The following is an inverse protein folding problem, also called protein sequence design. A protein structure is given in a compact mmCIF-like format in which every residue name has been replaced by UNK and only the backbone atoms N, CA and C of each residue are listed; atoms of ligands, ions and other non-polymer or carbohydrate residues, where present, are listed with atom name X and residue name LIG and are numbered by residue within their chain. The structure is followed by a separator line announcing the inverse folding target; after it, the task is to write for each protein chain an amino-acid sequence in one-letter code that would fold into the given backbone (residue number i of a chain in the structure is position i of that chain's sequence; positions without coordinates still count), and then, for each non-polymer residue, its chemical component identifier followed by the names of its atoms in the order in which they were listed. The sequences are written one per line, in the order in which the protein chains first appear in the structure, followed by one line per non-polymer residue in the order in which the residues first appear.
data_IF_966780737750
#
_entry.id   IF_966780737750
#
_cell.length_a   1.000
_cell.length_b   1.000
_cell.length_c   1.000
_cell.angle_alpha   90.00
_cell.angle_beta   90.00
_cell.angle_gamma   90.00
#
_symmetry.space_group_name_H-M   'P 1'
#
loop_
_entity.id
_entity.type
_entity.pdbx_description
1 polymer ?
#
# COMPACT_ATOMS: atom_id res chain seq x y z
N UNK A 1 14.22 14.86 0.05
CA UNK A 1 13.37 14.72 -1.14
C UNK A 1 12.83 15.70 -2.17
N UNK A 2 13.28 16.21 -3.29
CA UNK A 2 12.38 16.92 -4.26
C UNK A 2 10.96 16.47 -4.38
N UNK A 3 11.15 15.37 -4.94
CA UNK A 3 9.65 14.67 -5.60
C UNK A 3 9.17 13.95 -4.66
N UNK A 4 8.05 13.82 -4.15
CA UNK A 4 6.82 12.97 -2.99
C UNK A 4 5.86 12.15 -4.10
N UNK A 5 5.98 11.35 -3.83
CA UNK A 5 5.25 10.38 -4.63
C UNK A 5 4.02 9.38 -3.13
N UNK A 6 3.22 10.03 -3.46
CA UNK A 6 1.78 9.44 -2.62
C UNK A 6 1.19 8.30 -3.52
N UNK A 7 1.13 7.20 -2.86
CA UNK A 7 0.39 6.04 -3.56
C UNK A 7 -0.87 5.44 -2.58
N UNK A 8 -2.12 5.22 -3.17
CA UNK A 8 -2.75 4.61 -2.31
C UNK A 8 -3.33 3.40 -2.99
N UNK A 9 -3.02 2.41 -2.34
CA UNK A 9 -2.74 1.25 -2.82
C UNK A 9 -3.35 -0.56 -2.18
N UNK A 10 -3.93 -1.02 -2.54
CA UNK A 10 -4.69 -2.41 -2.31
C UNK A 10 -3.56 -3.59 -2.33
N UNK A 11 -3.24 -4.51 -1.44
CA UNK A 11 -2.40 -5.67 -1.63
C UNK A 11 -3.08 -6.79 -2.52
N UNK A 12 -4.53 -6.80 -2.36
CA UNK A 12 -4.86 -7.98 -3.39
C UNK A 12 -5.71 -7.26 -5.01
N UNK A 13 -5.23 -6.23 -5.48
CA UNK A 13 -5.31 -5.17 -6.25
C UNK A 13 -4.00 -5.54 -7.38
N UNK A 14 -4.41 -6.25 -8.44
CA UNK A 14 -3.31 -7.02 -9.63
C UNK A 14 -2.92 -5.45 -9.88
N UNK A 15 -3.23 -4.36 -10.37
CA UNK A 15 -2.34 -2.93 -10.63
C UNK A 15 -1.77 -2.46 -9.92
N UNK A 16 -1.64 -2.43 -8.33
CA UNK A 16 -1.71 -1.77 -7.78
C UNK A 16 -0.04 -2.61 -7.18
N UNK A 17 0.41 -4.24 -7.72
CA UNK A 17 1.52 -4.87 -7.88
C UNK A 17 1.97 -4.15 -8.65
N UNK A 18 1.34 -4.21 -9.80
CA UNK A 18 2.38 -3.70 -10.99
C UNK A 18 2.84 -2.16 -10.78
N UNK A 19 2.20 -1.30 -10.55
CA UNK A 19 2.53 0.33 -9.42
C UNK A 19 3.34 -0.22 -9.05
N UNK A 20 3.42 -0.85 -7.91
CA UNK A 20 4.70 -0.88 -6.68
C UNK A 20 5.90 -1.21 -7.69
N UNK A 21 5.75 -2.26 -8.20
CA UNK A 21 7.01 -2.83 -8.27
C UNK A 21 7.87 -1.62 -9.39
N UNK A 22 7.37 -0.98 -10.16
CA UNK A 22 7.76 0.47 -10.82
C UNK A 22 8.04 1.28 -9.79
N UNK A 23 7.28 1.71 -8.77
CA UNK A 23 7.14 3.14 -7.92
C UNK A 23 8.93 2.19 -6.65
N UNK A 24 9.07 1.50 -6.57
CA UNK A 24 10.26 0.38 -5.54
C UNK A 24 11.52 0.53 -6.53
N UNK A 25 11.31 0.33 -8.02
CA UNK A 25 12.47 0.48 -8.81
C UNK A 25 12.99 1.83 -9.20
N UNK A 26 12.33 2.89 -9.12
CA UNK A 26 12.20 4.38 -9.19
C UNK A 26 12.65 4.85 -7.76
N UNK A 27 12.65 4.41 -6.62
CA UNK A 27 12.83 5.39 -5.81
C UNK A 27 14.17 4.61 -5.18
N UNK A 28 14.29 3.34 -5.41
CA UNK A 28 16.00 2.61 -5.24
C UNK A 28 17.10 3.58 -6.17
N UNK A 29 16.95 4.01 -7.57
CA UNK A 29 17.57 4.68 -8.30
C UNK A 29 17.49 5.85 -8.10
N UNK A 30 16.79 6.59 -7.07
CA UNK A 30 16.55 8.08 -6.78
C UNK A 30 16.87 8.52 -5.50
N UNK A 31 18.15 9.49 -5.00
CA UNK A 31 17.69 9.82 -4.12
C UNK A 31 16.72 10.85 -3.65
N UNK A 32 16.86 11.85 -5.20
CA UNK A 32 15.42 13.11 -4.69
C UNK A 32 14.31 12.98 -4.75
N UNK A 33 13.44 11.46 -4.77
CA UNK A 33 11.94 11.11 -4.88
C UNK A 33 12.09 10.20 -3.54
N UNK A 34 10.68 10.42 -2.90
CA UNK A 34 10.41 9.89 -1.56
C UNK A 34 9.09 9.06 -1.91
N UNK A 35 8.79 7.98 -1.33
CA UNK A 35 7.43 7.43 -1.66
C UNK A 35 6.70 7.31 0.00
N UNK A 36 5.25 7.79 0.00
CA UNK A 36 4.10 7.38 0.93
C UNK A 36 3.87 6.07 0.33
N UNK A 37 3.36 5.03 0.95
CA UNK A 37 2.56 4.23 0.50
C UNK A 37 1.33 4.41 1.69
N UNK A 38 -0.21 4.65 1.30
CA UNK A 38 -1.43 4.82 1.95
C UNK A 38 -1.99 3.54 1.37
N UNK A 39 -2.87 2.90 2.57
CA UNK A 39 -3.56 1.93 2.54
C UNK A 39 -5.32 2.46 2.07
N UNK A 40 -5.47 1.73 1.05
CA UNK A 40 -6.78 2.02 0.52
C UNK A 40 -7.37 0.47 0.02
N UNK A 41 -7.48 -0.06 1.46
CA UNK A 41 -8.35 -1.42 0.87
C UNK A 41 -9.41 -1.64 0.08
N UNK A 42 -9.88 -1.92 -1.04
CA UNK A 42 -11.36 -2.29 -1.52
C UNK A 42 -12.00 -3.49 -0.93
N UNK A 43 -12.47 -2.94 0.50
CA UNK A 43 -12.42 -4.77 1.80
C UNK A 43 -14.21 -3.80 2.55
N UNK A 44 -15.18 -3.83 2.51
CA UNK A 44 -15.75 -3.30 3.74
C UNK A 44 -15.30 -3.13 4.95
N UNK A 45 -14.90 -4.03 5.49
CA UNK A 45 -14.74 -3.93 7.27
C UNK A 45 -13.59 -3.07 7.65
N UNK A 46 -13.00 -2.31 6.34
CA UNK A 46 -11.88 -0.91 7.01
C UNK A 46 -12.18 0.04 6.07
N UNK A 47 -13.20 -0.32 4.73
CA UNK A 47 -13.36 0.87 4.23
C UNK A 47 -14.82 1.27 3.60
N UNK A 48 -15.39 2.08 4.27
CA UNK A 48 -17.30 2.49 4.13
C UNK A 48 -16.86 2.37 2.59
N UNK A 49 -16.51 3.21 1.93
CA UNK A 49 -16.87 3.52 0.35
C UNK A 49 -17.02 1.95 -0.58
N UNK A 50 -16.41 1.06 -0.08
CA UNK A 50 -15.96 -0.35 -0.66
C UNK A 50 -17.51 -0.86 -0.02
N UNK A 51 -18.58 -0.48 1.48
CA UNK A 51 -19.71 -0.59 1.54
C UNK A 51 -20.54 -0.41 0.28
N UNK A 52 -20.08 0.46 -0.37
CA UNK A 52 -21.26 0.67 -1.54
C UNK A 52 -21.55 -0.06 -2.95
N UNK A 53 -20.05 -0.36 -2.96
CA UNK A 53 -19.79 -2.35 -4.00
C UNK A 53 -20.95 -2.95 -3.89
N UNK A 54 -21.11 -3.84 -4.57
CA UNK A 54 -22.55 -4.10 -4.93
C UNK A 54 -21.78 -6.14 -4.13
N UNK A 55 -20.70 -6.17 -4.51
CA UNK A 55 -19.92 -6.99 -3.87
C UNK A 55 -18.73 -6.54 -3.02
N UNK A 56 -17.74 -8.08 -2.12
CA UNK A 56 -16.78 -7.38 -1.90
C UNK A 56 -15.08 -8.20 -2.41
N UNK A 57 -15.21 -6.82 -3.58
CA UNK A 57 -13.68 -7.43 -4.29
C UNK A 57 -12.51 -7.95 -4.15
N UNK A 58 -12.21 -7.79 -2.62
CA UNK A 58 -10.79 -8.19 -2.36
C UNK A 58 -11.38 -7.81 -0.30
N UNK A 59 -11.94 -9.09 0.10
CA UNK A 59 -11.95 -9.83 0.85
C UNK A 59 -11.32 -9.73 2.28
N UNK A 60 -9.95 -9.92 1.94
CA UNK A 60 -8.53 -10.24 2.60
C UNK A 60 -7.89 -9.20 3.20
N UNK A 61 -8.09 -7.72 2.33
CA UNK A 61 -7.58 -6.19 1.53
C UNK A 61 -6.93 -5.70 3.36
N UNK A 62 -8.28 -5.58 4.21
CA UNK A 62 -8.07 -4.73 5.09
C UNK A 62 -7.00 -5.53 6.00
N UNK A 63 -6.78 -6.67 6.26
CA UNK A 63 -6.31 -7.55 6.92
C UNK A 63 -4.69 -7.98 6.68
N UNK A 64 -4.30 -8.01 5.17
CA UNK A 64 -3.54 -7.39 4.40
C UNK A 64 -2.66 -5.96 4.87
N UNK A 65 -3.32 -5.21 4.98
CA UNK A 65 -3.30 -3.48 5.34
C UNK A 65 -2.71 -3.89 6.68
N UNK A 66 -3.43 -4.60 7.36
CA UNK A 66 -2.71 -4.73 9.01
C UNK A 66 -1.50 -5.32 9.47
N UNK A 67 -1.53 -6.81 8.09
CA UNK A 67 -0.09 -7.40 8.79
C UNK A 67 1.19 -6.55 8.01
N UNK A 68 1.07 -5.55 7.22
CA UNK A 68 2.18 -4.44 7.00
C UNK A 68 2.05 -3.48 8.17
N UNK A 69 0.77 -3.40 8.70
CA UNK A 69 1.40 -2.14 9.75
C UNK A 69 2.19 -2.65 10.92
N UNK A 70 1.84 -4.15 11.35
CA UNK A 70 1.99 -4.94 12.45
C UNK A 70 3.71 -5.43 12.14
N UNK A 71 4.04 -5.42 10.78
CA UNK A 71 5.41 -5.69 10.58
C UNK A 71 6.56 -4.40 10.70
N UNK A 72 5.76 -3.04 10.74
CA UNK A 72 5.95 -2.09 10.64
C UNK A 72 6.49 -1.47 12.21
N UNK A 73 5.38 -1.81 12.79
CA UNK A 73 5.48 -1.82 14.49
C UNK A 73 6.51 -2.57 15.29
N UNK A 74 6.28 -3.70 14.51
CA UNK A 74 7.40 -4.51 15.35
C UNK A 74 8.91 -5.07 15.24
N UNK A 75 9.20 -4.72 13.55
CA UNK A 75 10.35 -4.48 12.99
C UNK A 75 11.09 -3.06 12.10
N UNK A 76 9.91 -2.32 12.60
CA UNK A 76 10.68 -1.26 11.76
C UNK A 76 10.36 -0.65 10.32
N UNK A 77 10.76 0.46 9.81
CA UNK A 77 10.09 1.03 8.72
C UNK A 77 11.25 -0.44 7.09
N UNK A 78 11.72 -0.98 7.73
CA UNK A 78 12.37 -2.31 6.85
C UNK A 78 11.62 -3.11 6.82
N UNK A 79 11.52 -3.39 7.89
CA UNK A 79 9.70 -4.88 7.70
C UNK A 79 8.65 -4.36 7.22
N UNK A 80 8.10 -3.20 7.32
CA UNK A 80 7.19 -2.63 6.29
C UNK A 80 7.42 -2.73 5.23
N UNK A 81 8.47 -2.53 4.51
CA UNK A 81 8.68 -2.49 2.99
C UNK A 81 8.78 -4.24 3.03
N UNK A 82 9.54 -4.95 3.57
CA UNK A 82 9.77 -6.53 3.47
C UNK A 82 8.36 -7.23 3.24
N UNK A 83 7.44 -7.01 4.02
CA UNK A 83 5.64 -6.96 4.26
C UNK A 83 5.52 -7.06 2.82
N UNK A 84 5.19 -5.64 2.94
CA UNK A 84 4.45 -4.90 1.18
C UNK A 84 5.14 -5.21 0.00
N UNK A 85 6.24 -6.02 -0.05
CA UNK A 85 6.92 -6.45 -1.52
C UNK A 85 6.27 -8.05 -1.08
N UNK A 86 6.49 -8.58 -0.29
CA UNK A 86 5.83 -10.37 -0.01
C UNK A 86 4.40 -10.03 -0.14
N UNK A 87 3.62 -9.23 0.24
CA UNK A 87 2.34 -8.72 0.09
C UNK A 87 1.81 -8.98 -1.44
N UNK A 88 2.61 -8.23 -2.07
CA UNK A 88 2.18 -7.78 -3.65
C UNK A 88 3.04 -9.10 -4.22
N UNK A 89 3.67 -9.35 -4.05
CA UNK A 89 4.49 -11.00 -4.83
C UNK A 89 3.27 -11.79 -4.50
N UNK A 90 2.91 -11.41 -3.79
CA UNK A 90 1.18 -13.47 -3.44
C UNK A 90 0.44 -12.42 -4.35
N UNK A 91 0.35 -11.59 -4.79
CA UNK A 91 -0.83 -11.17 -6.10
C UNK A 91 -2.25 -11.23 -5.66
N UNK A 92 -2.61 -10.88 -3.93
CA UNK A 92 -3.92 -11.37 -3.64
C UNK A 92 -4.53 -12.39 -3.08
N UNK A 93 -3.41 -13.25 -3.36
CA UNK A 93 -3.63 -14.75 -2.71
C UNK A 93 -3.25 -15.26 -1.47
N UNK A 94 -4.49 -15.11 -0.34
CA UNK A 94 -3.49 -15.01 0.86
C UNK A 94 -5.10 -15.28 1.87
N UNK A 95 -5.02 -15.81 2.95
CA UNK A 95 -5.66 -16.02 3.83
C UNK A 95 -5.26 -15.94 5.47
N UNK A 96 -6.06 -15.41 6.45
CA UNK A 96 -5.24 -15.25 8.07
C UNK A 96 -4.27 -16.18 8.02
N UNK A 97 -4.36 -17.30 8.11
CA UNK A 97 -3.32 -18.53 7.77
C UNK A 97 -2.15 -18.16 7.52
N UNK A 98 -2.29 -17.58 5.77
CA UNK A 98 -1.24 -17.23 5.50
C UNK A 98 -0.40 -15.97 5.59
N UNK A 99 -0.98 -15.37 6.46
CA UNK A 99 -0.51 -14.00 6.60
C UNK A 99 0.12 -14.37 8.22
N UNK A 100 -0.25 -14.88 8.95
CA UNK A 100 0.45 -15.55 10.30
C UNK A 100 1.95 -16.12 9.78
N UNK A 101 1.95 -17.16 8.48
CA UNK A 101 2.94 -17.74 8.02
C UNK A 101 3.75 -16.91 7.37
N UNK A 102 3.44 -15.95 6.57
CA UNK A 102 4.26 -14.72 6.07
C UNK A 102 5.26 -14.23 6.82
N UNK A 103 4.29 -13.69 8.04
CA UNK A 103 4.64 -13.11 9.38
C UNK A 103 5.94 -14.24 9.92
N UNK A 104 5.84 -15.27 10.16
CA UNK A 104 6.82 -16.34 10.81
C UNK A 104 7.82 -16.52 9.64
N UNK A 105 7.72 -16.39 8.62
CA UNK A 105 8.80 -16.58 7.25
C UNK A 105 9.98 -15.15 7.51
N UNK A 106 9.31 -14.24 7.76
CA UNK A 106 9.35 -12.90 8.09
C UNK A 106 10.46 -12.79 9.45
N UNK A 107 10.26 -13.71 10.33
CA UNK A 107 10.81 -13.66 11.61
C UNK A 107 10.09 -13.40 12.91
N UNK A 108 9.21 -13.08 11.97
CA UNK A 108 8.58 -12.68 13.48
C UNK A 108 7.69 -13.82 14.30
N UNK A 109 7.86 -13.58 16.19
CA UNK A 109 7.00 -14.48 17.04
C UNK A 109 5.43 -14.68 16.33
N UNK A 110 4.85 -15.79 16.09
CA UNK A 110 3.53 -15.38 15.60
C UNK A 110 2.60 -15.01 16.80
N UNK A 111 2.89 -15.52 17.80
CA UNK A 111 1.40 -14.78 18.87
C UNK A 111 1.72 -13.33 18.80
N UNK A 112 2.68 -13.17 19.03
CA UNK A 112 2.93 -11.28 19.21
C UNK A 112 2.79 -10.58 17.94
N UNK A 113 3.02 -11.51 16.66
CA UNK A 113 2.73 -10.67 15.25
C UNK A 113 0.68 -10.74 15.22
N UNK A 114 -0.15 -11.98 15.51
CA UNK A 114 -1.38 -11.79 15.63
C UNK A 114 -1.82 -10.68 16.36
N UNK A 115 -0.96 -10.47 18.07
CA UNK A 115 -1.82 -9.89 18.43
C UNK A 115 -1.59 -8.15 18.20
N UNK A 116 -0.69 -7.93 17.68
CA UNK A 116 -0.49 -6.46 16.62
C UNK A 116 -1.40 -6.55 15.95
N UNK A 117 -0.86 -7.42 14.74
CA UNK A 117 -2.11 -7.60 13.70
C UNK A 117 -3.80 -6.97 13.73
N UNK A 118 -4.13 -7.63 15.03
CA UNK A 118 -5.69 -7.57 15.61
C UNK A 118 -5.52 -6.37 16.33
N UNK A 119 -4.77 -5.74 16.63
CA UNK A 119 -4.58 -4.13 17.38
C UNK A 119 -5.47 -3.48 16.87
N UNK A 120 -6.13 -2.69 17.94
CA UNK A 120 -6.62 -1.39 17.78
C UNK A 120 -5.67 -0.09 16.86
N UNK A 121 -4.34 0.09 17.26
CA UNK A 121 -3.63 0.53 16.68
C UNK A 121 -3.32 0.37 15.18
N UNK A 122 -2.97 -1.07 14.84
CA UNK A 122 -3.36 -1.09 13.19
C UNK A 122 -4.33 -0.82 12.34
N UNK A 123 -5.51 -0.94 13.18
CA UNK A 123 -6.83 -0.79 12.52
C UNK A 123 -6.88 0.54 12.46
N UNK A 124 -6.44 1.86 13.38
CA UNK A 124 -6.68 3.25 12.84
C UNK A 124 -5.71 3.79 11.34
N UNK A 125 -4.89 2.89 11.88
CA UNK A 125 -3.98 3.40 10.70
C UNK A 125 -4.24 3.26 9.54
N UNK A 126 -5.02 2.15 8.88
CA UNK A 126 -5.61 1.56 7.99
C UNK A 126 -6.71 2.83 7.76
N UNK A 127 -7.65 2.72 9.08
CA UNK A 127 -8.47 3.30 8.64
C UNK A 127 -8.39 4.90 8.13
N UNK A 128 -7.23 5.31 8.81
CA UNK A 128 -6.96 6.90 8.80
C UNK A 128 -6.33 6.95 7.35
N UNK A 129 -5.73 6.36 6.69
CA UNK A 129 -5.05 6.31 5.56
C UNK A 129 -6.36 6.01 4.43
N UNK A 130 -7.13 5.37 4.87
CA UNK A 130 -8.59 5.32 4.10
C UNK A 130 -9.21 6.58 3.79
N UNK A 131 -9.68 6.95 5.11
CA UNK A 131 -10.04 8.27 4.96
C UNK A 131 -9.84 9.63 4.77
N UNK A 132 -8.54 9.48 4.66
CA UNK A 132 -7.15 10.72 4.06
C UNK A 132 -7.64 10.56 2.43
N UNK A 133 -7.54 9.31 1.93
CA UNK A 133 -8.42 9.00 0.17
C UNK A 133 -9.25 9.38 -0.29
N UNK A 134 -10.36 9.39 0.68
CA UNK A 134 -11.40 9.50 0.61
C UNK A 134 -12.02 11.03 0.30
N UNK A 135 -10.87 11.68 1.49
CA UNK A 135 -11.27 13.35 1.54
C UNK A 135 -10.08 14.21 0.22
N UNK A 136 -9.73 12.94 -0.18
CA UNK A 136 -9.09 13.19 -1.84
C UNK A 136 -9.44 12.63 -2.99
N UNK A 137 -10.35 12.27 -2.79
CA UNK A 137 -11.75 11.74 -3.86
C UNK A 137 -11.09 10.54 -4.78
N UNK A 138 -9.94 9.42 -3.49
CA UNK A 138 -9.59 8.54 -4.13
C UNK A 138 -10.95 7.87 -4.10
N UNK A 139 -11.29 6.63 -5.05
CA UNK A 139 -12.46 5.74 -5.50
C UNK A 139 -11.79 4.23 -6.01
N UNK A 140 -10.68 4.60 -6.21
CA UNK A 140 -10.57 3.03 -7.08
C UNK A 140 -8.43 3.01 -6.73
N UNK A 141 -8.26 1.68 -7.30
CA UNK A 141 -6.87 1.83 -6.77
C UNK A 141 -6.23 1.30 -8.18
N UNK A 142 -4.90 1.45 -8.18
CA UNK A 142 -4.11 2.56 -7.60
C UNK A 142 -4.52 3.78 -7.54
N UNK A 143 -4.20 5.18 -7.07
CA UNK A 143 -4.29 5.94 -7.27
C UNK A 143 -3.24 6.73 -6.58
N UNK A 144 -2.27 7.73 -7.94
CA UNK A 144 -1.21 8.15 -7.22
C UNK A 144 -1.47 10.11 -7.40
N UNK A 145 -0.49 10.36 -6.57
CA UNK A 145 -0.04 11.83 -6.45
C UNK A 145 1.74 12.08 -6.33
N UNK A 146 1.55 12.41 -7.60
CA UNK A 146 3.26 13.43 -7.42
C UNK A 146 3.43 14.69 -7.17
N UNK A 147 3.47 15.14 -6.06
CA UNK A 147 4.16 16.33 -5.45
C UNK A 147 2.36 17.11 -5.40
N UNK A 148 1.36 16.27 -4.82
CA UNK A 148 0.40 16.31 -4.56
C UNK A 148 -0.61 16.85 -5.86
N UNK A 149 -0.16 16.37 -6.92
CA UNK A 149 -0.97 16.34 -8.14
C UNK A 149 -1.15 15.00 -8.72
N UNK A 150 -2.70 14.57 -9.02
CA UNK A 150 -3.19 13.12 -8.66
C UNK A 150 -2.17 12.92 -10.66
N UNK A 151 -1.52 11.52 -10.74
CA UNK A 151 -1.14 11.43 -11.99
C UNK A 151 -2.21 10.15 -12.53
N UNK A 152 -3.08 11.33 -13.52
CA UNK A 152 -3.95 10.24 -15.05
C UNK A 152 -3.14 9.93 -15.58
N UNK A 153 -3.52 8.51 -16.10
CA UNK A 153 -2.98 7.48 -16.85
C UNK A 153 -1.40 6.90 -16.90
N UNK A 154 -1.47 6.62 -15.50
CA UNK A 154 -0.53 5.78 -15.10
C UNK A 154 -0.55 4.59 -15.72
N UNK A 155 -1.02 3.68 -15.92
CA UNK A 155 -1.01 2.79 -16.80
C UNK A 155 -0.27 2.68 -17.92
N UNK A 156 -0.06 4.18 -18.63
CA UNK A 156 0.81 3.77 -19.84
C UNK A 156 2.27 3.96 -19.55
N UNK A 157 2.97 2.88 -19.96
CA UNK A 157 4.17 2.51 -19.62
C UNK A 157 5.36 3.78 -19.75
N UNK A 158 6.06 3.70 -18.48
CA UNK A 158 6.95 4.57 -17.89
C UNK A 158 6.37 6.12 -17.81
N UNK A 159 4.67 6.29 -17.59
CA UNK A 159 4.58 7.41 -17.51
C UNK A 159 4.98 8.31 -15.98
N UNK A 160 5.06 7.34 -15.02
CA UNK A 160 5.53 7.83 -13.26
C UNK A 160 7.03 8.32 -14.02
N UNK A 161 7.78 7.15 -14.30
CA UNK A 161 9.24 8.11 -14.59
C UNK A 161 9.38 9.28 -15.54
N UNK A 162 8.54 9.27 -16.35
CA UNK A 162 8.79 10.55 -16.99
C UNK A 162 8.41 11.68 -16.87
N UNK A 163 7.12 11.42 -15.51
CA UNK A 163 6.47 12.58 -14.81
C UNK A 163 7.75 12.69 -13.95
N UNK A 164 8.23 12.04 -13.31
CA UNK A 164 9.08 12.32 -12.08
C UNK A 164 10.78 12.84 -13.14
N UNK A 165 11.15 12.39 -14.00
CA UNK A 165 12.36 12.93 -14.75
C UNK A 165 11.85 14.55 -14.98
N UNK A 166 10.34 15.39 -15.37
CA UNK A 166 10.34 16.73 -16.09
C UNK A 166 10.04 17.26 -14.64
N UNK A 167 9.55 16.69 -13.36
CA UNK A 167 9.42 17.77 -12.47
C UNK A 167 11.21 18.01 -11.70
N UNK A 168 12.12 17.16 -12.15
CA UNK A 168 13.39 16.88 -11.85
C UNK A 168 14.24 17.76 -12.71
N UNK A 169 13.62 18.13 -13.99
CA UNK A 169 14.28 19.17 -14.96
C UNK A 169 13.77 20.29 -14.71
N UNK A 170 12.75 20.42 -14.04
CA UNK A 170 11.79 21.80 -13.98
C UNK A 170 12.49 22.72 -12.34
N UNK A 171 13.03 22.09 -11.52
CA UNK A 171 13.68 22.50 -10.00
C UNK A 171 15.22 22.48 -9.62
#
# INVERSE_FOLDING_TARGET
AAIRVVAFLDYQCPDCATVEAEIARLVRARDDVSLSVKHFPLNTPCNRLAASLEFNPHPNACWAARAAEAAGILGGQDAFWSMSETLFARRGSFTDAELRALAAAEGFEPPRFARTMTSDLTRRRVESDVEEGIALGVTSTPMLFVNGVELGGWRAPGALERTIERLADEG
#
